data_IF_507062848733
#
_entry.id   IF_507062848733
#
_cell.length_a   1.000
_cell.length_b   1.000
_cell.length_c   1.000
_cell.angle_alpha   90.00
_cell.angle_beta   90.00
_cell.angle_gamma   90.00
#
_symmetry.space_group_name_H-M   'P 1'
#
loop_
_entity.id
_entity.type
_entity.pdbx_description
1 polymer ?
#
# COMPACT_ATOMS: atom_id res chain seq x y z
N UNK A 1 -15.21 4.70 28.58
CA UNK A 1 -15.77 3.89 27.92
C UNK A 1 -16.52 4.63 26.88
N UNK A 2 -16.12 4.52 25.51
CA UNK A 2 -16.60 5.07 24.08
C UNK A 2 -18.31 4.86 24.53
N UNK A 3 -19.01 5.30 24.14
CA UNK A 3 -20.03 5.43 24.06
C UNK A 3 -20.37 4.76 22.53
N UNK A 4 -20.56 3.71 22.38
CA UNK A 4 -20.74 3.28 21.25
C UNK A 4 -21.58 4.05 20.21
N UNK A 5 -21.29 3.56 18.62
CA UNK A 5 -21.66 4.13 17.66
C UNK A 5 -23.25 5.17 17.51
N UNK A 6 -24.22 4.25 18.80
CA UNK A 6 -25.84 4.80 19.05
C UNK A 6 -26.37 4.63 17.55
N UNK A 7 -26.34 3.87 16.63
CA UNK A 7 -27.36 3.94 15.67
C UNK A 7 -26.48 2.49 14.61
N UNK A 8 -27.32 2.38 13.58
CA UNK A 8 -26.26 1.65 12.71
C UNK A 8 -26.20 2.20 11.55
N UNK A 9 -26.66 3.34 11.27
CA UNK A 9 -26.42 4.19 10.51
C UNK A 9 -24.77 5.05 10.89
N UNK A 10 -25.07 5.68 12.29
CA UNK A 10 -23.48 5.96 12.90
C UNK A 10 -22.63 5.37 12.34
N UNK A 11 -22.64 3.78 12.94
CA UNK A 11 -21.60 2.82 12.81
C UNK A 11 -21.16 2.71 11.34
N UNK A 12 -21.77 2.37 10.51
CA UNK A 12 -21.56 2.06 9.11
C UNK A 12 -20.69 3.87 8.79
N UNK A 13 -21.43 4.72 8.78
CA UNK A 13 -20.76 6.33 8.62
C UNK A 13 -19.04 5.86 9.29
N UNK A 14 -19.18 5.78 10.69
CA UNK A 14 -17.74 5.84 11.40
C UNK A 14 -16.66 4.48 10.44
N UNK A 15 -17.03 3.36 10.51
CA UNK A 15 -16.12 2.59 9.55
C UNK A 15 -15.74 3.01 8.12
N UNK A 16 -16.83 3.79 7.33
CA UNK A 16 -16.57 4.02 6.07
C UNK A 16 -15.64 5.55 6.07
N UNK A 17 -15.59 6.27 7.08
CA UNK A 17 -14.28 7.14 8.05
C UNK A 17 -13.36 6.69 8.09
N UNK A 18 -13.41 5.20 8.63
CA UNK A 18 -11.97 5.11 9.08
C UNK A 18 -11.09 4.45 7.89
N UNK A 19 -12.21 3.66 6.86
CA UNK A 19 -11.27 3.58 5.43
C UNK A 19 -10.93 4.84 4.75
N UNK A 20 -11.68 5.56 4.78
CA UNK A 20 -11.06 7.08 4.16
C UNK A 20 -9.42 7.63 4.32
N UNK A 21 -9.57 7.02 6.04
CA UNK A 21 -8.27 7.51 6.74
C UNK A 21 -7.23 6.41 6.80
N UNK A 22 -7.76 5.46 6.42
CA UNK A 22 -6.75 4.31 6.18
C UNK A 22 -6.26 4.30 5.19
N UNK A 23 -6.96 4.54 3.79
CA UNK A 23 -6.49 4.43 2.62
C UNK A 23 -5.04 5.99 2.51
N UNK A 24 -5.54 7.04 3.14
CA UNK A 24 -4.61 8.08 2.83
C UNK A 24 -3.06 7.80 3.83
N UNK A 25 -3.01 6.65 4.64
CA UNK A 25 -1.86 6.18 5.03
C UNK A 25 -1.36 5.38 4.98
N UNK A 26 -2.23 3.79 4.36
CA UNK A 26 -1.47 2.60 3.85
C UNK A 26 -0.80 3.24 2.76
N UNK A 27 0.72 2.58 2.66
CA UNK A 27 1.77 2.86 1.69
C UNK A 27 1.21 2.03 0.51
N UNK A 28 1.31 3.25 -0.60
CA UNK A 28 1.33 1.96 -1.76
C UNK A 28 2.21 1.26 -2.31
N UNK A 29 2.02 0.16 -3.04
CA UNK A 29 2.99 -1.44 -3.16
C UNK A 29 3.71 -0.09 -4.19
N UNK A 30 5.43 -0.99 -3.43
CA UNK A 30 6.10 -0.27 -4.36
C UNK A 30 6.06 -0.37 -5.79
N UNK A 31 6.17 -1.59 -6.03
CA UNK A 31 5.88 -1.94 -7.67
C UNK A 31 4.29 -2.41 -8.10
N UNK A 32 3.45 -1.60 -8.60
CA UNK A 32 2.23 -2.13 -8.79
C UNK A 32 1.83 -2.70 -10.12
N UNK A 33 3.04 -2.45 -10.82
CA UNK A 33 2.55 -3.40 -12.43
C UNK A 33 3.09 -4.84 -12.02
N UNK A 34 3.65 -5.43 -10.98
CA UNK A 34 4.26 -6.54 -10.36
C UNK A 34 2.51 -7.29 -9.84
N UNK A 35 1.51 -6.26 -9.27
CA UNK A 35 0.57 -7.09 -8.45
C UNK A 35 -0.31 -8.17 -8.99
N UNK A 36 -0.03 -7.82 -10.50
CA UNK A 36 -1.10 -8.82 -11.20
C UNK A 36 -0.36 -10.02 -11.46
N UNK A 37 0.91 -10.51 -11.41
CA UNK A 37 1.57 -11.21 -11.45
C UNK A 37 1.82 -11.42 -10.25
N UNK A 38 2.03 -11.05 -9.05
CA UNK A 38 1.75 -11.61 -7.81
C UNK A 38 -0.36 -12.72 -7.49
N UNK A 39 -0.95 -11.71 -8.05
CA UNK A 39 -2.25 -12.22 -8.09
C UNK A 39 -2.54 -13.59 -8.52
N UNK A 40 -1.90 -13.44 -9.70
CA UNK A 40 -1.64 -15.09 -10.60
C UNK A 40 -1.31 -15.82 -9.76
N UNK A 41 -0.64 -15.98 -8.35
CA UNK A 41 -0.38 -16.63 -7.72
C UNK A 41 1.29 -16.94 -7.63
N UNK A 42 2.46 -16.07 -8.82
CA UNK A 42 3.51 -16.21 -9.26
C UNK A 42 4.43 -15.89 -7.53
N UNK A 43 5.64 -17.13 -7.14
CA UNK A 43 6.23 -16.55 -6.45
C UNK A 43 6.81 -15.62 -6.64
N UNK A 44 7.50 -14.71 -5.42
CA UNK A 44 8.46 -13.49 -5.54
C UNK A 44 9.38 -13.90 -4.42
N UNK A 45 10.56 -14.85 -4.05
CA UNK A 45 11.44 -15.06 -3.21
C UNK A 45 12.50 -13.70 -3.25
N UNK A 46 12.38 -12.89 -2.08
CA UNK A 46 13.24 -11.44 -1.86
C UNK A 46 12.61 -10.43 -2.74
N UNK A 47 11.47 -10.35 -3.66
CA UNK A 47 10.92 -9.20 -4.45
C UNK A 47 11.24 -9.33 -6.00
N UNK A 48 11.87 -11.07 -6.08
CA UNK A 48 12.32 -11.34 -8.05
C UNK A 48 11.27 -12.37 -8.27
N UNK A 49 11.11 -12.18 -9.58
CA UNK A 49 9.87 -13.40 -10.20
C UNK A 49 11.19 -14.31 -10.99
N UNK A 50 10.74 -15.21 -10.44
CA UNK A 50 11.58 -16.87 -11.58
C UNK A 50 11.18 -16.59 -13.21
N UNK A 51 10.05 -16.42 -13.33
CA UNK A 51 9.39 -16.14 -15.01
C UNK A 51 9.89 -15.24 -15.79
N UNK A 52 10.41 -13.97 -15.59
CA UNK A 52 10.60 -13.01 -16.25
C UNK A 52 12.44 -12.84 -16.05
N UNK A 53 13.04 -13.48 -16.95
CA UNK A 53 14.73 -13.46 -16.86
C UNK A 53 15.51 -12.39 -17.30
N UNK A 54 14.83 -11.17 -17.06
CA UNK A 54 15.46 -10.27 -17.61
C UNK A 54 14.74 -8.37 -17.19
N UNK A 55 13.92 -8.35 -15.99
CA UNK A 55 13.64 -7.81 -15.39
C UNK A 55 14.42 -6.82 -14.92
N UNK A 56 14.78 -5.95 -15.43
CA UNK A 56 16.03 -5.04 -14.56
C UNK A 56 15.78 -4.45 -13.66
N UNK A 57 16.22 -5.28 -12.47
CA UNK A 57 16.86 -5.41 -11.09
C UNK A 57 16.31 -3.86 -11.21
N UNK A 58 15.24 -3.05 -11.01
CA UNK A 58 15.46 -1.86 -9.98
C UNK A 58 16.17 -1.22 -9.53
N UNK A 59 17.40 -0.63 -10.34
CA UNK A 59 18.69 0.10 -9.51
C UNK A 59 18.53 1.46 -9.11
N UNK A 60 16.81 1.49 -8.29
CA UNK A 60 16.59 2.52 -7.69
C UNK A 60 15.75 1.98 -6.35
N UNK A 61 17.17 1.85 -5.41
CA UNK A 61 16.95 2.44 -4.32
C UNK A 61 16.90 4.32 -4.49
N UNK A 62 15.47 4.21 -4.34
CA UNK A 62 14.89 5.60 -4.29
C UNK A 62 15.32 5.80 -2.61
N UNK A 63 16.32 6.32 -2.75
CA UNK A 63 16.59 6.94 -1.39
C UNK A 63 15.76 8.38 -1.04
N UNK A 64 14.84 7.96 -0.31
CA UNK A 64 13.83 9.22 0.07
C UNK A 64 14.70 10.06 0.83
N UNK A 65 15.38 11.07 -0.55
CA UNK A 65 15.86 12.55 0.27
C UNK A 65 15.19 12.86 0.79
N UNK A 66 15.23 12.95 2.49
CA UNK A 66 14.78 14.08 3.21
C UNK A 66 14.27 15.59 2.46
N UNK A 67 13.14 15.91 2.08
CA UNK A 67 12.69 16.59 1.39
C UNK A 67 13.16 18.08 2.35
N UNK A 68 14.13 18.70 2.32
CA UNK A 68 14.65 19.73 2.83
C UNK A 68 13.64 21.12 2.36
N UNK A 69 12.86 21.32 3.52
CA UNK A 69 11.79 22.43 3.28
C UNK A 69 12.84 23.72 4.08
N UNK A 70 13.13 24.55 3.03
CA UNK A 70 13.63 25.79 2.86
C UNK A 70 11.96 26.59 3.53
N UNK A 71 12.27 27.33 4.92
CA UNK A 71 12.06 28.44 5.31
C UNK A 71 12.90 29.45 5.32
#
# INVERSE_FOLDING_TARGET
STKGAGSRKAGLAMAFKLLMMSEKRWRKVNSPHLVAVVQAGVRFPDGQTCILPDMPKSSDSFIIKPVEVAV
#
